data_IF_270806370171
#
_entry.id   IF_270806370171
#
_cell.length_a   1.000
_cell.length_b   1.000
_cell.length_c   1.000
_cell.angle_alpha   90.00
_cell.angle_beta   90.00
_cell.angle_gamma   90.00
#
_symmetry.space_group_name_H-M   'P 1'
#
loop_
_entity.id
_entity.type
_entity.pdbx_description
1 polymer ?
#
# COMPACT_ATOMS: atom_id res chain seq x y z
N UNK A 1 8.72 14.05 -64.10
CA UNK A 1 9.59 12.64 -64.94
C UNK A 1 9.46 11.45 -63.53
N UNK A 2 9.25 10.54 -64.22
CA UNK A 2 9.16 9.46 -63.81
C UNK A 2 8.83 8.41 -62.09
N UNK A 3 7.89 7.71 -62.10
CA UNK A 3 6.85 6.80 -61.66
C UNK A 3 8.01 5.87 -61.24
N UNK A 4 7.91 5.18 -60.64
CA UNK A 4 8.40 3.90 -60.03
C UNK A 4 7.67 3.00 -59.36
N UNK A 5 6.38 2.39 -59.89
CA UNK A 5 5.51 1.21 -59.53
C UNK A 5 6.49 0.03 -59.70
N UNK A 6 6.53 -0.96 -58.32
CA UNK A 6 6.67 -2.55 -58.86
C UNK A 6 5.82 -3.48 -58.18
N UNK A 7 5.23 -3.93 -58.90
CA UNK A 7 3.91 -4.58 -57.94
C UNK A 7 4.85 -5.52 -57.68
N UNK A 8 3.73 -6.20 -56.38
CA UNK A 8 4.16 -7.96 -55.69
C UNK A 8 2.31 -8.18 -55.80
N UNK A 9 2.65 -9.48 -56.45
CA UNK A 9 1.25 -9.89 -56.89
C UNK A 9 0.43 -10.94 -56.08
N UNK A 10 -0.83 -10.41 -56.12
CA UNK A 10 -1.78 -11.41 -54.99
C UNK A 10 -1.76 -12.75 -55.29
N UNK A 11 -1.42 -13.48 -54.41
CA UNK A 11 -1.64 -14.88 -53.94
C UNK A 11 -2.16 -15.57 -53.09
N UNK A 12 -2.95 -15.79 -53.44
CA UNK A 12 -4.24 -16.55 -52.82
C UNK A 12 -4.09 -18.08 -51.45
N UNK A 13 -3.93 -17.49 -50.04
CA UNK A 13 -3.68 -18.52 -49.13
C UNK A 13 -4.95 -18.45 -48.70
N UNK A 14 -5.66 -19.73 -48.67
CA UNK A 14 -7.12 -20.36 -47.60
C UNK A 14 -6.36 -20.36 -46.81
N UNK A 15 -6.76 -19.80 -45.73
CA UNK A 15 -6.89 -20.29 -44.34
C UNK A 15 -7.63 -21.77 -43.97
N UNK A 16 -6.48 -22.70 -43.75
CA UNK A 16 -6.69 -24.40 -43.23
C UNK A 16 -7.04 -24.00 -41.81
N UNK A 17 -8.48 -24.12 -41.86
CA UNK A 17 -8.78 -24.05 -40.49
C UNK A 17 -8.15 -25.40 -39.47
N UNK A 18 -7.67 -25.64 -39.55
CA UNK A 18 -6.61 -27.12 -38.28
C UNK A 18 -7.95 -26.70 -36.96
N UNK A 19 -8.49 -27.17 -37.01
CA UNK A 19 -9.31 -28.16 -35.36
C UNK A 19 -8.68 -29.16 -34.87
N UNK A 20 -8.04 -28.56 -34.03
CA UNK A 20 -7.14 -29.24 -33.04
C UNK A 20 -8.06 -29.32 -31.97
N UNK A 21 -8.95 -30.90 -31.68
CA UNK A 21 -9.81 -31.68 -30.66
C UNK A 21 -8.75 -31.73 -29.53
N UNK A 22 -8.35 -31.38 -28.60
CA UNK A 22 -7.82 -31.92 -27.39
C UNK A 22 -8.55 -32.72 -26.73
N UNK A 23 -8.12 -34.18 -27.43
CA UNK A 23 -8.82 -35.31 -26.53
C UNK A 23 -8.01 -35.08 -25.24
N UNK A 24 -8.68 -35.16 -24.10
CA UNK A 24 -8.38 -35.62 -22.46
C UNK A 24 -8.01 -37.14 -22.63
N UNK A 25 -6.00 -36.75 -21.96
CA UNK A 25 -5.80 -37.87 -21.02
C UNK A 25 -5.58 -37.55 -19.89
N UNK A 26 -6.33 -37.63 -19.25
CA UNK A 26 -6.49 -38.29 -17.47
C UNK A 26 -5.37 -39.70 -17.51
N UNK A 27 -4.60 -39.46 -16.69
CA UNK A 27 -3.73 -40.54 -16.29
C UNK A 27 -2.94 -40.25 -14.90
N UNK A 28 -3.56 -41.04 -14.45
CA UNK A 28 -3.01 -41.73 -13.05
C UNK A 28 -1.59 -41.95 -12.38
N UNK A 29 -1.81 -41.35 -10.84
CA UNK A 29 -0.70 -42.23 -9.93
C UNK A 29 0.40 -42.78 -10.74
N UNK A 30 1.90 -42.40 -10.54
CA UNK A 30 3.18 -43.19 -10.44
C UNK A 30 4.18 -41.96 -9.01
N UNK A 31 3.81 -42.14 -7.84
CA UNK A 31 4.82 -42.20 -6.81
C UNK A 31 5.94 -42.62 -6.70
N UNK A 32 7.02 -41.98 -6.75
CA UNK A 32 8.53 -41.76 -7.23
C UNK A 32 9.04 -41.13 -5.49
N UNK A 33 9.92 -42.23 -4.86
CA UNK A 33 11.05 -42.19 -4.05
C UNK A 33 11.74 -40.71 -3.93
N UNK A 34 11.78 -40.61 -2.26
CA UNK A 34 12.41 -39.69 -1.92
C UNK A 34 14.12 -40.36 -2.10
N UNK A 35 15.09 -39.47 -2.35
CA UNK A 35 16.37 -39.08 -2.18
C UNK A 35 16.98 -38.05 -1.79
N UNK A 36 17.77 -37.91 -0.95
CA UNK A 36 18.11 -37.27 0.23
C UNK A 36 19.23 -36.03 -0.55
N UNK A 37 19.25 -35.01 0.19
CA UNK A 37 20.42 -33.79 0.84
C UNK A 37 21.54 -33.27 -0.20
N UNK A 38 20.66 -32.17 0.09
CA UNK A 38 21.64 -30.97 0.38
C UNK A 38 21.04 -29.72 1.30
N UNK A 39 21.64 -29.96 2.37
CA UNK A 39 21.33 -29.26 3.67
C UNK A 39 21.97 -27.61 3.34
N UNK A 40 20.59 -26.60 3.00
CA UNK A 40 20.80 -25.29 3.28
C UNK A 40 20.18 -24.80 4.30
N UNK A 41 20.36 -24.22 5.25
CA UNK A 41 19.61 -23.56 6.60
C UNK A 41 18.37 -23.19 6.26
N UNK A 42 17.24 -23.90 6.49
CA UNK A 42 15.86 -23.29 6.60
C UNK A 42 15.59 -22.86 7.90
N UNK A 43 15.87 -21.63 7.96
CA UNK A 43 15.28 -21.14 9.44
C UNK A 43 13.61 -21.69 9.60
N UNK A 44 13.54 -22.62 10.55
CA UNK A 44 12.21 -23.39 10.86
C UNK A 44 11.10 -22.42 10.80
N UNK A 45 10.11 -22.36 9.79
CA UNK A 45 9.07 -21.51 9.90
C UNK A 45 8.41 -23.05 10.31
N UNK A 46 8.17 -23.04 11.72
CA UNK A 46 7.00 -23.69 12.76
C UNK A 46 5.70 -23.78 11.07
N UNK A 47 5.75 -24.98 10.53
CA UNK A 47 4.75 -24.86 9.48
C UNK A 47 3.40 -24.88 9.48
N UNK A 48 2.78 -23.81 9.09
CA UNK A 48 1.09 -23.28 9.11
C UNK A 48 0.49 -23.77 7.89
N UNK A 49 0.61 -25.61 8.39
CA UNK A 49 -0.59 -26.38 7.42
C UNK A 49 -2.02 -25.98 7.96
N UNK A 50 -3.07 -25.93 7.12
CA UNK A 50 -4.10 -25.42 6.86
C UNK A 50 -5.11 -24.73 6.99
N UNK A 51 -6.04 -24.09 7.00
CA UNK A 51 -6.70 -23.08 6.64
C UNK A 51 -6.22 -21.57 6.98
N UNK A 52 -5.35 -21.49 8.37
CA UNK A 52 -4.61 -20.32 8.74
C UNK A 52 -3.54 -20.14 7.60
N UNK A 53 -2.55 -21.03 7.42
CA UNK A 53 -1.98 -21.36 6.44
C UNK A 53 -2.31 -20.73 4.80
N UNK A 54 -3.62 -20.79 4.79
CA UNK A 54 -3.91 -20.36 3.52
C UNK A 54 -4.40 -18.86 3.74
N UNK A 55 -4.71 -18.77 4.75
CA UNK A 55 -5.24 -17.01 5.08
C UNK A 55 -3.73 -16.40 5.54
N UNK A 56 -2.77 -16.74 5.65
CA UNK A 56 -1.24 -16.17 5.72
C UNK A 56 -0.51 -16.05 4.09
N UNK A 57 -0.75 -17.07 3.29
CA UNK A 57 -0.19 -16.90 1.96
C UNK A 57 -1.19 -16.17 1.47
N UNK A 58 -2.10 -16.04 1.53
CA UNK A 58 -3.31 -15.48 1.08
C UNK A 58 -2.85 -13.35 1.29
N UNK A 59 -2.39 -13.38 2.80
CA UNK A 59 -2.02 -12.20 2.83
C UNK A 59 -1.21 -11.74 2.76
N UNK A 60 -0.01 -12.94 2.79
CA UNK A 60 1.24 -12.66 1.94
C UNK A 60 1.53 -11.88 0.58
N UNK A 61 0.63 -12.29 -0.05
CA UNK A 61 0.51 -11.89 -1.54
C UNK A 61 0.00 -10.73 -1.58
N UNK A 62 -1.55 -10.36 -0.93
CA UNK A 62 -1.89 -9.10 -0.68
C UNK A 62 -1.12 -8.07 -0.03
N UNK A 63 -0.14 -7.99 0.82
CA UNK A 63 0.70 -7.14 1.08
C UNK A 63 1.94 -7.17 0.22
N UNK A 64 1.96 -8.08 -0.43
CA UNK A 64 3.24 -7.69 -1.49
C UNK A 64 2.45 -6.84 -2.77
N UNK A 65 1.29 -7.26 -3.05
CA UNK A 65 0.53 -6.80 -4.80
C UNK A 65 0.07 -5.61 -4.39
N UNK A 66 -0.18 -5.07 -2.98
CA UNK A 66 -1.03 -3.67 -2.68
C UNK A 66 -0.01 -2.57 -1.94
N UNK A 67 1.51 -3.26 -2.14
CA UNK A 67 2.70 -2.61 -1.57
C UNK A 67 3.07 -1.98 -0.19
N UNK A 68 2.49 -3.02 0.46
CA UNK A 68 2.80 -2.00 2.07
C UNK A 68 4.36 -2.07 2.26
N UNK A 69 4.85 -2.49 1.92
CA UNK A 69 6.36 -2.85 2.49
C UNK A 69 6.89 -1.70 1.88
N UNK A 70 6.62 -0.76 0.55
CA UNK A 70 7.08 0.06 0.20
C UNK A 70 7.20 1.41 1.51
N UNK A 71 6.15 1.83 1.82
CA UNK A 71 6.17 2.72 3.35
C UNK A 71 6.49 1.99 4.40
N UNK A 72 6.16 0.60 4.50
CA UNK A 72 6.28 0.44 6.16
C UNK A 72 7.49 -0.54 6.32
N UNK A 73 8.36 -0.80 5.37
CA UNK A 73 9.66 -1.06 4.97
C UNK A 73 10.56 -0.44 5.33
N UNK A 74 11.84 -0.33 6.06
CA UNK A 74 12.87 0.49 5.47
C UNK A 74 13.60 -0.05 4.61
N UNK A 75 14.46 0.96 3.78
CA UNK A 75 15.51 0.57 2.35
C UNK A 75 16.95 0.55 3.16
N UNK A 76 17.39 -0.57 2.32
CA UNK A 76 18.76 -0.40 1.89
C UNK A 76 19.11 -0.62 0.47
N UNK A 77 20.44 0.18 0.26
CA UNK A 77 20.81 0.80 -1.08
C UNK A 77 21.41 -1.11 -1.31
N UNK A 78 21.05 -1.46 -2.32
CA UNK A 78 20.94 -2.26 -3.71
C UNK A 78 22.02 -1.88 -4.86
N UNK A 79 22.01 -2.96 -5.62
CA UNK A 79 22.83 -2.66 -6.29
C UNK A 79 22.18 -1.70 -7.74
N UNK A 80 20.58 -2.29 -7.87
CA UNK A 80 19.76 -1.16 -8.60
C UNK A 80 19.29 -0.08 -8.28
N UNK A 81 19.88 0.33 -6.52
CA UNK A 81 18.79 1.32 -6.32
C UNK A 81 18.38 0.64 -4.54
N UNK A 82 17.75 1.91 -4.00
CA UNK A 82 16.71 1.29 -2.63
C UNK A 82 15.90 -0.02 -2.58
N UNK A 83 16.56 -1.10 -1.80
CA UNK A 83 15.38 -2.54 -1.84
C UNK A 83 14.61 -2.27 -0.07
N UNK A 84 13.67 -3.05 -0.16
CA UNK A 84 13.41 -3.44 1.19
C UNK A 84 14.47 -3.61 2.31
N UNK A 85 14.63 -3.45 3.50
CA UNK A 85 15.71 -4.33 4.16
C UNK A 85 14.95 -5.16 4.45
N UNK A 86 15.22 -6.25 4.29
CA UNK A 86 14.56 -7.92 5.42
C UNK A 86 14.96 -7.88 6.59
N UNK A 87 15.63 -7.76 6.71
CA UNK A 87 16.31 -7.35 8.51
C UNK A 87 15.25 -6.70 9.05
N UNK A 88 14.62 -5.85 8.42
CA UNK A 88 13.34 -5.13 9.13
C UNK A 88 12.29 -4.70 8.39
N UNK A 89 11.94 -5.95 8.26
CA UNK A 89 10.46 -6.10 7.14
C UNK A 89 9.12 -6.01 8.36
N UNK A 90 8.47 -4.60 7.20
CA UNK A 90 7.57 -4.17 8.15
C UNK A 90 7.78 -3.36 9.60
N UNK A 91 8.86 -2.49 9.68
CA UNK A 91 8.92 -2.12 11.17
C UNK A 91 8.85 -0.81 11.20
N UNK A 92 8.13 -0.30 9.85
CA UNK A 92 7.82 0.93 10.05
C UNK A 92 8.94 2.14 9.91
N UNK A 93 8.97 3.71 10.22
CA UNK A 93 10.22 4.46 9.95
C UNK A 93 11.12 4.18 11.11
N UNK A 94 12.26 4.16 10.97
CA UNK A 94 13.85 4.12 12.07
C UNK A 94 13.56 4.87 12.78
N UNK A 95 13.32 5.01 14.26
CA UNK A 95 13.27 5.92 15.16
C UNK A 95 14.27 6.58 15.56
N UNK A 96 15.47 6.10 15.18
CA UNK A 96 16.89 6.37 15.06
C UNK A 96 17.16 7.67 13.98
N UNK A 97 16.33 7.96 13.07
CA UNK A 97 16.88 8.81 11.97
C UNK A 97 15.64 9.76 11.99
N UNK A 98 16.50 11.41 12.47
CA UNK A 98 16.03 12.70 12.43
C UNK A 98 14.99 12.75 10.96
N UNK A 99 14.16 13.34 10.82
CA UNK A 99 13.96 14.31 9.61
C UNK A 99 14.34 15.43 9.94
N UNK A 100 14.72 16.50 8.59
CA UNK A 100 14.81 17.95 8.54
C UNK A 100 13.13 18.48 9.10
N UNK A 101 13.25 19.90 9.59
CA UNK A 101 11.95 20.38 9.93
C UNK A 101 11.39 20.69 8.94
N UNK A 102 10.21 21.40 8.79
CA UNK A 102 8.89 21.29 8.03
C UNK A 102 9.49 22.98 7.31
N UNK A 103 10.00 22.63 6.14
CA UNK A 103 10.07 24.43 5.66
C UNK A 103 8.87 24.56 4.63
N UNK A 104 8.33 25.66 5.12
CA UNK A 104 7.14 26.12 4.35
C UNK A 104 7.69 26.57 2.98
N UNK A 105 8.73 27.33 2.72
CA UNK A 105 8.95 27.23 1.57
C UNK A 105 9.56 26.21 0.30
N UNK A 106 9.33 24.77 1.00
CA UNK A 106 9.43 23.81 -0.59
C UNK A 106 8.31 23.07 0.04
N UNK A 107 8.04 23.00 1.19
CA UNK A 107 6.45 22.29 1.42
C UNK A 107 5.11 22.96 1.58
N UNK A 108 4.41 22.60 1.11
CA UNK A 108 3.07 23.02 1.29
C UNK A 108 1.91 22.78 -0.53
N UNK A 109 0.72 23.63 0.09
CA UNK A 109 0.06 23.80 -1.10
C UNK A 109 0.36 24.52 -1.71
N UNK A 110 0.37 24.41 -3.74
CA UNK A 110 0.20 25.29 -4.35
C UNK A 110 1.48 25.15 -5.34
N UNK A 111 1.34 26.19 -6.26
CA UNK A 111 2.64 26.04 -7.57
C UNK A 111 4.21 25.95 -7.13
N UNK A 112 4.87 24.90 -7.13
CA UNK A 112 6.24 24.61 -6.86
C UNK A 112 6.16 24.43 -5.88
N UNK A 113 5.21 24.14 -4.36
CA UNK A 113 5.28 23.22 -3.30
C UNK A 113 5.26 21.43 -3.87
N UNK A 114 6.12 21.14 -2.66
CA UNK A 114 6.72 19.76 -3.12
C UNK A 114 5.86 18.94 -1.25
N UNK A 115 5.61 17.59 -1.43
CA UNK A 115 5.77 16.91 -0.78
C UNK A 115 6.96 16.25 -0.48
N UNK A 116 7.75 16.05 0.53
CA UNK A 116 8.72 15.33 0.80
C UNK A 116 8.71 13.99 1.21
N UNK A 117 9.53 13.22 1.10
CA UNK A 117 9.99 11.74 1.50
C UNK A 117 11.05 11.38 1.98
N UNK A 118 11.52 10.27 3.15
CA UNK A 118 12.97 10.27 3.22
C UNK A 118 13.08 9.63 2.45
N UNK A 119 14.05 9.03 2.40
CA UNK A 119 15.46 7.43 1.23
C UNK A 119 14.60 6.27 1.29
N UNK A 120 13.76 6.33 2.94
CA UNK A 120 13.09 4.63 3.06
C UNK A 120 11.77 4.88 2.73
N UNK A 121 11.28 5.81 2.23
CA UNK A 121 9.90 5.95 1.94
C UNK A 121 8.07 6.36 3.04
N UNK A 122 9.27 6.13 4.01
CA UNK A 122 9.09 5.82 5.53
C UNK A 122 8.81 7.01 6.41
N UNK A 123 9.02 8.11 6.01
CA UNK A 123 8.58 9.68 6.42
C UNK A 123 8.00 10.27 5.45
N UNK A 124 7.24 11.35 5.76
CA UNK A 124 6.57 12.48 4.66
C UNK A 124 6.31 13.86 5.17
N UNK A 125 6.39 14.52 4.47
CA UNK A 125 6.45 15.69 5.05
C UNK A 125 5.33 16.64 4.18
N UNK A 126 4.33 17.22 4.41
CA UNK A 126 3.45 17.84 3.54
C UNK A 126 2.86 18.84 4.17
N UNK A 127 1.71 19.57 3.66
CA UNK A 127 0.44 20.55 4.21
C UNK A 127 -0.04 19.76 5.49
N UNK A 128 -0.18 18.86 6.03
CA UNK A 128 -0.75 18.30 7.24
C UNK A 128 -0.09 17.75 8.32
N UNK A 129 1.78 18.30 7.88
CA UNK A 129 2.74 18.08 8.77
C UNK A 129 3.46 17.13 8.10
N UNK A 130 4.15 16.26 9.74
CA UNK A 130 4.96 15.05 9.81
C UNK A 130 4.63 13.99 9.96
N UNK A 131 4.24 12.91 9.11
CA UNK A 131 4.07 11.70 9.09
C UNK A 131 5.14 10.36 8.97
N UNK A 132 4.87 9.28 9.73
CA UNK A 132 6.05 8.36 9.64
C UNK A 132 4.68 6.75 9.58
N UNK A 133 5.04 6.18 8.63
CA UNK A 133 4.75 4.95 8.73
C UNK A 133 5.39 3.82 9.61
N UNK A 134 3.94 3.28 10.10
CA UNK A 134 3.89 2.67 11.75
C UNK A 134 4.63 1.43 11.52
N UNK A 135 5.52 0.95 12.67
CA UNK A 135 5.73 -0.54 12.90
C UNK A 135 4.21 -1.60 12.63
N UNK A 136 4.98 -2.35 11.73
CA UNK A 136 3.35 -3.56 11.31
C UNK A 136 3.68 -4.89 12.03
N UNK A 137 4.77 -5.17 12.50
CA UNK A 137 5.03 -6.36 12.91
C UNK A 137 4.41 -6.83 14.04
N UNK A 138 4.35 -8.17 14.87
CA UNK A 138 3.88 -8.74 15.93
C UNK A 138 4.61 -7.81 17.53
N UNK A 139 5.20 -7.13 17.12
CA UNK A 139 5.96 -6.57 18.44
C UNK A 139 4.99 -5.61 19.28
N UNK A 140 5.43 -5.85 20.58
CA UNK A 140 4.99 -4.91 21.41
C UNK A 140 4.43 -3.38 20.54
N UNK A 141 5.84 -2.69 20.52
CA UNK A 141 5.78 -1.52 19.69
C UNK A 141 4.86 -1.53 18.14
N UNK A 142 4.75 -2.28 17.79
CA UNK A 142 3.85 -2.24 16.44
C UNK A 142 2.73 -2.76 16.86
N UNK A 143 1.82 -3.73 16.21
CA UNK A 143 0.50 -4.40 16.11
C UNK A 143 0.56 -5.59 16.92
N UNK A 144 1.40 -5.71 18.02
CA UNK A 144 1.50 -7.20 18.99
C UNK A 144 0.29 -7.29 20.08
N UNK A 145 -0.28 -5.93 20.41
CA UNK A 145 -1.52 -6.14 21.22
C UNK A 145 -2.77 -5.49 20.37
N UNK A 146 -2.52 -5.30 19.00
CA UNK A 146 -3.78 -5.27 17.94
C UNK A 146 -4.71 -6.28 18.00
N UNK A 147 -5.61 -6.41 18.30
CA UNK A 147 -7.00 -6.84 18.04
C UNK A 147 -7.33 -7.04 16.34
N UNK A 148 -7.81 -8.17 15.92
CA UNK A 148 -8.25 -8.36 14.34
C UNK A 148 -9.41 -7.46 13.97
N UNK A 149 -10.05 -7.24 14.79
CA UNK A 149 -11.07 -5.80 14.76
C UNK A 149 -10.52 -4.67 14.74
N UNK A 150 -9.96 -4.42 15.68
CA UNK A 150 -9.23 -3.05 15.91
C UNK A 150 -8.29 -2.98 14.00
N UNK A 151 -8.00 -3.81 13.76
CA UNK A 151 -7.10 -3.60 12.68
C UNK A 151 -8.27 -3.43 11.35
N UNK A 152 -9.12 -4.27 11.29
CA UNK A 152 -10.47 -4.23 10.41
C UNK A 152 -10.79 -2.95 10.59
N UNK A 153 -11.20 -2.64 11.35
CA UNK A 153 -12.17 -1.20 11.82
C UNK A 153 -11.00 0.51 11.46
N UNK A 154 -9.42 0.24 12.19
CA UNK A 154 -8.87 0.99 11.43
C UNK A 154 -8.27 1.33 10.19
N UNK A 155 -8.48 0.41 9.28
CA UNK A 155 -8.19 -0.13 7.76
C UNK A 155 -9.76 0.63 7.14
N UNK A 156 -10.86 0.22 7.58
CA UNK A 156 -12.27 0.57 6.91
C UNK A 156 -12.64 2.18 7.37
N UNK A 157 -12.35 3.03 8.62
CA UNK A 157 -12.48 3.99 9.46
C UNK A 157 -11.90 4.93 8.54
N UNK A 158 -10.38 4.25 8.26
CA UNK A 158 -9.40 5.41 8.68
C UNK A 158 -8.76 5.88 9.72
N UNK A 159 -8.70 5.00 10.98
CA UNK A 159 -8.23 5.56 12.22
C UNK A 159 -7.53 4.93 13.17
N UNK A 160 -6.79 4.87 13.68
CA UNK A 160 -5.89 4.50 14.52
C UNK A 160 -6.44 3.92 15.23
N UNK A 161 -6.07 2.87 15.50
CA UNK A 161 -6.72 1.67 16.47
C UNK A 161 -8.45 1.32 16.71
N UNK A 162 -8.82 1.97 15.45
CA UNK A 162 -10.37 2.44 15.79
C UNK A 162 -11.15 3.97 16.58
N UNK A 163 -10.14 4.17 17.11
CA UNK A 163 -10.50 5.34 17.28
C UNK A 163 -10.63 6.55 16.94
N UNK A 164 -9.93 7.56 17.71
CA UNK A 164 -10.46 9.09 17.47
C UNK A 164 -9.23 9.92 16.23
N UNK A 165 -8.02 8.81 16.14
CA UNK A 165 -7.23 9.77 15.47
C UNK A 165 -7.23 9.47 13.83
N UNK A 166 -7.33 10.33 13.02
CA UNK A 166 -7.30 9.95 11.80
C UNK A 166 -5.36 8.61 11.12
N UNK A 167 -6.13 8.04 10.52
CA UNK A 167 -4.50 7.89 9.88
C UNK A 167 -4.41 8.64 8.57
N UNK A 168 -2.54 9.18 8.78
CA UNK A 168 -2.37 10.32 8.19
C UNK A 168 -2.09 10.06 6.67
N UNK A 169 -1.96 10.91 5.86
CA UNK A 169 -1.07 10.47 4.76
C UNK A 169 -0.19 10.79 4.67
N UNK A 170 0.77 9.77 3.55
CA UNK A 170 0.12 9.21 2.17
C UNK A 170 -0.56 7.74 2.78
N UNK A 171 -0.72 7.24 3.65
CA UNK A 171 -1.36 5.84 4.02
C UNK A 171 -2.78 6.09 2.97
N UNK A 172 -3.01 4.46 1.83
CA UNK A 172 -3.73 4.84 1.28
C UNK A 172 -5.36 4.04 1.71
N UNK A 173 -5.57 3.93 3.11
CA UNK A 173 -6.92 3.73 3.72
C UNK A 173 -8.17 3.91 3.32
N UNK A 174 -8.25 5.09 1.96
CA UNK A 174 -9.47 5.44 1.50
C UNK A 174 -9.85 4.02 0.01
N UNK A 175 -8.57 3.52 -0.54
CA UNK A 175 -8.43 2.11 -1.42
C UNK A 175 -8.61 1.29 -1.00
N UNK A 176 -8.18 1.00 0.61
CA UNK A 176 -8.17 -0.17 1.35
C UNK A 176 -9.29 -0.78 1.53
N UNK A 177 -10.25 0.60 2.36
CA UNK A 177 -11.40 0.23 3.06
C UNK A 177 -12.65 -0.76 2.30
N UNK A 178 -11.88 -0.92 0.97
CA UNK A 178 -13.31 -1.29 -0.28
C UNK A 178 -12.27 -2.82 -0.49
N UNK A 179 -11.24 -3.02 0.46
CA UNK A 179 -11.13 -4.96 0.43
C UNK A 179 -12.26 -5.61 1.44
N UNK A 180 -12.54 -6.85 0.57
CA UNK A 180 -13.33 -7.75 1.44
C UNK A 180 -12.76 -7.88 2.83
N UNK A 181 -13.59 -7.99 3.56
CA UNK A 181 -13.15 -8.57 5.00
C UNK A 181 -12.08 -9.61 5.08
N UNK A 182 -12.55 -10.35 4.55
CA UNK A 182 -11.38 -11.78 4.10
C UNK A 182 -10.07 -11.68 3.96
N UNK A 183 -9.82 -10.38 2.97
CA UNK A 183 -8.77 -10.11 2.34
C UNK A 183 -8.29 -9.08 3.46
N UNK A 184 -8.67 -8.21 4.55
CA UNK A 184 -8.20 -7.49 5.58
C UNK A 184 -7.75 -8.33 6.70
N UNK A 185 -8.97 -9.35 6.77
CA UNK A 185 -8.15 -10.70 8.06
C UNK A 185 -6.43 -11.24 7.56
N UNK A 186 -6.75 -12.07 6.12
CA UNK A 186 -5.63 -12.38 5.58
C UNK A 186 -4.33 -11.49 5.69
N UNK A 187 -4.32 -10.40 5.48
CA UNK A 187 -3.70 -9.12 5.84
C UNK A 187 -2.97 -9.37 7.20
N UNK A 188 -4.00 -9.04 7.84
CA UNK A 188 -3.63 -9.19 9.43
C UNK A 188 -2.99 -10.44 9.92
N UNK A 189 -3.54 -11.45 9.67
CA UNK A 189 -3.03 -13.11 9.93
C UNK A 189 -1.51 -13.06 9.26
N UNK A 190 -1.33 -12.73 8.11
CA UNK A 190 0.18 -12.03 7.66
C UNK A 190 1.03 -11.41 8.59
N UNK A 191 0.56 -10.04 8.73
CA UNK A 191 1.18 -9.69 9.51
C UNK A 191 1.61 -9.73 10.92
N UNK A 192 0.57 -10.51 11.49
CA UNK A 192 0.99 -11.33 13.09
C UNK A 192 1.66 -12.62 12.51
N UNK A 193 2.32 -13.00 11.73
CA UNK A 193 3.35 -14.36 11.51
C UNK A 193 4.46 -13.49 11.56
N UNK A 194 4.84 -12.64 11.18
CA UNK A 194 6.23 -11.95 11.09
C UNK A 194 7.07 -12.18 12.17
N UNK A 195 8.36 -11.87 11.80
CA UNK A 195 9.25 -12.00 12.80
C UNK A 195 9.18 -10.63 13.68
N UNK A 196 8.64 -10.13 14.96
CA UNK A 196 8.56 -8.97 15.63
C UNK A 196 9.77 -8.63 15.78
N UNK A 197 9.91 -7.11 15.41
CA UNK A 197 11.18 -5.74 15.47
C UNK A 197 10.56 -5.05 16.41
N UNK A 198 11.24 -4.57 17.33
CA UNK A 198 11.31 -3.49 18.66
C UNK A 198 11.64 -2.30 17.38
N UNK A 199 10.39 -1.24 17.57
CA UNK A 199 10.98 0.03 17.09
C UNK A 199 9.86 1.11 17.60
N UNK A 200 10.12 1.93 18.37
CA UNK A 200 8.81 2.59 18.66
C UNK A 200 9.14 4.06 17.58
N UNK A 201 8.21 3.98 16.55
CA UNK A 201 8.19 4.80 15.71
C UNK A 201 7.22 6.35 16.16
N UNK A 202 8.33 7.41 16.05
CA UNK A 202 7.66 8.81 16.54
C UNK A 202 6.25 9.37 16.11
N UNK A 203 5.57 10.17 16.73
CA UNK A 203 3.67 10.13 16.29
C UNK A 203 4.02 11.15 15.31
N UNK A 204 2.60 11.46 14.67
CA UNK A 204 2.79 12.23 13.77
C UNK A 204 2.69 13.50 14.24
N UNK A 205 3.45 14.48 13.63
CA UNK A 205 3.45 16.32 13.92
C UNK A 205 2.56 17.06 13.36
N UNK A 206 1.35 17.27 13.58
CA UNK A 206 0.41 17.80 12.86
C UNK A 206 1.17 19.23 12.40
N UNK A 207 0.74 20.05 11.26
CA UNK A 207 1.53 21.35 10.98
C UNK A 207 0.69 22.24 11.99
N UNK A 208 1.29 22.88 12.21
CA UNK A 208 0.50 24.33 13.31
C UNK A 208 -0.02 24.77 12.57
N UNK A 209 -1.11 25.79 13.24
CA UNK A 209 -2.34 26.44 12.48
C UNK A 209 -1.46 27.73 11.55
N UNK A 210 -1.84 27.60 10.04
CA UNK A 210 -1.06 28.14 9.44
C UNK A 210 -0.98 29.88 10.24
N UNK A 211 -0.06 30.65 9.74
CA UNK A 211 0.04 32.06 10.73
C UNK A 211 -1.43 33.04 10.28
N UNK A 212 -1.67 33.31 11.27
CA UNK A 212 -2.95 33.73 11.43
C UNK A 212 -4.18 33.62 12.07
N UNK A 213 -3.95 31.79 12.15
CA UNK A 213 -5.26 31.22 12.63
C UNK A 213 -4.81 31.32 14.41
N UNK A 214 -5.80 32.18 15.32
CA UNK A 214 -5.73 31.49 16.67
C UNK A 214 -6.64 30.55 17.02
N UNK A 215 -5.80 29.86 18.07
CA UNK A 215 -5.99 28.91 18.88
C UNK A 215 -7.38 29.09 19.45
N UNK A 216 -8.32 28.35 19.12
CA UNK A 216 -10.00 28.79 19.49
C UNK A 216 -11.42 29.05 18.81
N UNK A 217 -10.26 29.33 17.21
CA UNK A 217 -11.64 29.43 16.25
C UNK A 217 -12.28 28.40 15.38
N UNK A 218 -13.34 28.17 15.40
CA UNK A 218 -13.92 26.68 14.84
C UNK A 218 -13.68 26.89 13.71
N UNK A 219 -13.06 25.63 13.29
CA UNK A 219 -12.84 24.99 11.57
C UNK A 219 -14.01 25.93 11.24
N UNK A 220 -13.21 26.59 9.94
CA UNK A 220 -14.19 27.22 8.74
C UNK A 220 -15.42 26.24 8.51
N UNK A 221 -16.35 26.46 8.43
CA UNK A 221 -17.30 25.38 7.55
C UNK A 221 -16.63 25.52 6.15
N UNK A 222 -16.80 24.43 5.46
CA UNK A 222 -16.26 24.42 4.42
C UNK A 222 -18.00 24.61 3.71
N UNK A 223 -17.97 26.09 2.84
CA UNK A 223 -18.69 26.64 2.27
C UNK A 223 -18.87 25.36 0.87
N UNK A 224 -19.99 24.59 0.92
CA UNK A 224 -20.15 23.46 0.53
C UNK A 224 -20.74 24.22 -1.05
N UNK A 225 -20.73 24.53 -2.05
CA UNK A 225 -20.91 25.33 -3.27
C UNK A 225 -22.80 25.32 -3.01
N UNK A 226 -23.51 26.51 -2.87
CA UNK A 226 -24.64 26.97 -3.37
C UNK A 226 -25.23 26.50 -4.60
N UNK A 227 -25.96 25.65 -4.36
CA UNK A 227 -26.97 25.31 -5.63
C UNK A 227 -27.82 26.67 -6.09
N UNK A 228 -27.63 27.02 -7.18
CA UNK A 228 -27.88 27.80 -8.28
C UNK A 228 -29.61 28.10 -8.11
N UNK A 229 -30.13 29.36 -7.60
CA UNK A 229 -31.06 29.76 -7.71
C UNK A 229 -31.51 30.08 -9.53
N UNK A 230 -32.64 29.35 -10.05
CA UNK A 230 -32.88 29.95 -11.51
C UNK A 230 -33.85 31.44 -11.60
N UNK A 231 -33.12 31.94 -12.01
CA UNK A 231 -34.29 33.42 -12.08
C UNK A 231 -34.64 33.29 -13.13
N UNK A 232 -36.10 33.51 -13.34
CA UNK A 232 -36.95 33.43 -14.51
C UNK A 232 -38.19 34.46 -13.74
N UNK A 233 -37.98 35.93 -14.17
CA UNK A 233 -38.75 37.05 -14.03
C UNK A 233 -38.90 36.92 -15.28
N UNK A 234 -40.29 37.20 -15.95
CA UNK A 234 -41.00 37.70 -16.92
C UNK A 234 -42.17 37.95 -16.48
N UNK A 235 -42.10 39.66 -16.52
CA UNK A 235 -43.36 40.03 -16.19
C UNK A 235 -44.15 40.52 -17.49
N UNK A 236 -45.54 40.45 -17.37
CA UNK A 236 -46.42 41.17 -18.29
C UNK A 236 -47.65 41.93 -17.90
N UNK A 237 -47.47 42.67 -18.99
CA UNK A 237 -48.82 43.84 -18.85
C UNK A 237 -48.18 45.14 -19.29
#
# INVERSE_FOLDING_TARGET
MRNWMQEVAIGTILPMFLLLVFVGCSDSDQGGEMTDGKSGTTTEQKGISGPEGDMVKRGEYLVTVLGCQDCHTPKVMGEHGPVPDPERTMSGHPASEPLPAHDPDLVGMGPGKWILANMHFTAYVGPWGTTYASNLTPDETGIGSWTEEQFLKTIKEGLKTGGARPLMPPMPWEGYRNLADEDLKAIFAYLKSLKPVSNVVPEAQLAGPPPGATPGGDAPATDAPAEGGDSAKTEGA
#
